data_IF_819418738522
#
_entry.id   IF_819418738522
#
_cell.length_a   1.000
_cell.length_b   1.000
_cell.length_c   1.000
_cell.angle_alpha   90.00
_cell.angle_beta   90.00
_cell.angle_gamma   90.00
#
_symmetry.space_group_name_H-M   'P 1'
#
loop_
_entity.id
_entity.type
_entity.pdbx_description
1 polymer ?
#
# COMPACT_ATOMS: atom_id res chain seq x y z
N UNK A 1 -4.00 0.14 27.90
CA UNK A 1 -4.21 -0.91 26.91
C UNK A 1 -5.69 -0.03 26.30
N UNK A 2 -6.29 -0.04 25.45
CA UNK A 2 -6.78 0.77 24.72
C UNK A 2 -6.48 1.95 23.52
N UNK A 3 -5.43 2.07 23.18
CA UNK A 3 -5.15 3.19 22.04
C UNK A 3 -6.01 2.31 20.84
N UNK A 4 -6.06 1.67 20.42
CA UNK A 4 -6.52 0.64 18.89
C UNK A 4 -8.25 0.96 19.69
N UNK A 5 -8.78 1.05 20.14
CA UNK A 5 -9.88 1.33 20.87
C UNK A 5 -10.79 2.93 20.50
N UNK A 6 -9.99 3.53 20.66
CA UNK A 6 -10.05 4.86 20.51
C UNK A 6 -10.72 5.07 18.88
N UNK A 7 -11.51 6.15 18.81
CA UNK A 7 -12.08 5.95 17.47
C UNK A 7 -11.56 7.23 16.71
N UNK A 8 -10.32 7.47 17.14
CA UNK A 8 -9.33 8.31 16.39
C UNK A 8 -8.07 7.37 15.46
N UNK A 9 -8.74 5.83 16.01
CA UNK A 9 -7.57 4.94 15.70
C UNK A 9 -8.12 4.22 14.18
N UNK A 10 -9.53 4.36 14.60
CA UNK A 10 -10.11 4.09 13.41
C UNK A 10 -9.82 4.78 11.89
N UNK A 11 -9.84 6.15 11.89
CA UNK A 11 -9.39 7.12 11.37
C UNK A 11 -8.12 6.80 10.94
N UNK A 12 -7.18 6.88 11.85
CA UNK A 12 -5.44 5.97 11.11
C UNK A 12 -5.59 5.12 10.28
N UNK A 13 -6.40 4.18 10.95
CA UNK A 13 -6.52 2.85 9.90
C UNK A 13 -6.92 3.14 8.28
N UNK A 14 -8.26 3.75 8.41
CA UNK A 14 -8.55 3.94 7.19
C UNK A 14 -7.57 4.76 6.01
N UNK A 15 -6.66 6.12 6.88
CA UNK A 15 -6.19 6.49 6.54
C UNK A 15 -4.92 6.01 5.92
N UNK A 16 -4.37 4.94 6.68
CA UNK A 16 -3.20 3.89 5.97
C UNK A 16 -3.77 3.27 5.41
N UNK A 17 -5.05 2.35 4.94
CA UNK A 17 -5.61 1.83 3.25
C UNK A 17 -5.25 3.34 2.28
N UNK A 18 -6.09 4.14 2.68
CA UNK A 18 -5.78 5.17 1.33
C UNK A 18 -4.70 5.38 1.03
N UNK A 19 -3.37 5.89 1.71
CA UNK A 19 -2.57 6.26 1.66
C UNK A 19 -1.95 5.34 0.52
N UNK A 20 -1.61 3.91 0.83
CA UNK A 20 -1.21 2.60 0.49
C UNK A 20 -1.81 2.48 -1.11
N UNK A 21 -3.17 2.73 -1.13
CA UNK A 21 -4.08 2.70 -2.34
C UNK A 21 -3.30 3.48 -3.66
N UNK A 22 -3.25 5.02 -2.65
CA UNK A 22 -2.69 5.88 -3.79
C UNK A 22 -1.35 5.73 -3.64
N UNK A 23 -0.39 5.39 -3.26
CA UNK A 23 1.25 5.21 -3.36
C UNK A 23 1.09 3.53 -4.78
N UNK A 24 0.03 2.51 -4.64
CA UNK A 24 0.04 1.69 -5.51
C UNK A 24 -0.23 2.03 -7.03
N UNK A 25 -1.20 2.98 -6.79
CA UNK A 25 -1.77 3.81 -8.31
C UNK A 25 -0.45 4.44 -9.07
N UNK A 26 0.13 5.29 -7.76
CA UNK A 26 1.10 6.29 -8.50
C UNK A 26 2.39 5.28 -8.90
N UNK A 27 3.17 4.44 -8.55
CA UNK A 27 3.92 3.29 -8.96
C UNK A 27 3.30 2.71 -9.57
N UNK A 28 1.88 2.42 -10.46
CA UNK A 28 1.79 1.93 -11.37
C UNK A 28 1.71 2.54 -12.65
N UNK A 29 1.46 4.21 -12.54
CA UNK A 29 1.37 4.80 -13.04
C UNK A 29 3.00 4.96 -14.09
N UNK A 30 4.07 5.06 -12.78
CA UNK A 30 5.58 5.29 -13.33
C UNK A 30 6.14 3.82 -14.04
N UNK A 31 4.79 3.05 -14.07
CA UNK A 31 5.58 1.84 -15.02
C UNK A 31 5.74 0.93 -14.27
N UNK A 32 5.66 0.66 -12.58
CA UNK A 32 5.90 0.18 -11.99
C UNK A 32 5.14 -1.39 -11.88
N UNK A 33 5.15 -2.44 -11.79
CA UNK A 33 4.04 -3.63 -11.62
C UNK A 33 3.52 -4.15 -10.12
N UNK A 34 2.40 -3.58 -9.69
CA UNK A 34 2.18 -4.41 -8.35
C UNK A 34 1.32 -5.66 -8.53
N UNK A 35 1.77 -6.48 -7.83
CA UNK A 35 1.18 -7.64 -7.44
C UNK A 35 0.06 -7.78 -7.44
N UNK A 36 -1.78 -8.25 -8.03
CA UNK A 36 -2.90 -8.25 -8.06
C UNK A 36 -3.12 -6.82 -8.77
N UNK A 37 -2.37 -5.85 -9.05
CA UNK A 37 -2.83 -4.96 -9.91
C UNK A 37 -3.38 -3.44 -8.67
N UNK A 38 -2.72 -3.59 -7.14
CA UNK A 38 -3.12 -2.76 -6.30
C UNK A 38 -2.99 -3.17 -4.73
N UNK A 39 -3.86 -2.57 -3.81
CA UNK A 39 -4.23 -3.28 -2.41
C UNK A 39 -5.04 -2.98 -2.02
N UNK A 40 -5.92 -3.96 -1.10
CA UNK A 40 -6.87 -3.57 -0.37
C UNK A 40 -6.37 -3.27 1.34
N UNK A 41 -4.78 -3.13 1.66
CA UNK A 41 -4.89 -3.47 3.06
C UNK A 41 -3.63 -2.08 3.11
N UNK A 42 -2.76 -2.43 3.99
CA UNK A 42 -1.32 -1.38 4.19
C UNK A 42 0.06 -1.91 3.99
N UNK A 43 -0.47 -2.42 2.86
CA UNK A 43 1.48 -3.39 2.38
C UNK A 43 0.58 -3.73 0.60
N UNK A 44 1.96 -3.34 -0.56
CA UNK A 44 1.42 -3.84 -1.97
C UNK A 44 2.81 -4.78 -2.14
N UNK A 45 3.22 -5.16 -3.21
CA UNK A 45 3.89 -6.28 -3.55
C UNK A 45 4.31 -5.32 -4.64
N UNK A 46 5.68 -4.81 -5.28
CA UNK A 46 6.09 -4.60 -6.22
C UNK A 46 7.00 -5.78 -6.99
N UNK A 47 6.97 -5.86 -8.74
CA UNK A 47 7.93 -6.91 -8.91
C UNK A 47 8.85 -6.53 -9.88
N UNK A 48 9.98 -6.42 -9.09
CA UNK A 48 11.28 -5.92 -9.69
C UNK A 48 11.86 -6.77 -10.77
N UNK A 49 11.55 -7.99 -11.11
CA UNK A 49 12.60 -8.72 -11.96
C UNK A 49 12.28 -8.11 -13.68
N UNK A 50 11.39 -7.59 -13.90
CA UNK A 50 11.87 -6.78 -15.04
C UNK A 50 12.97 -6.04 -15.03
N UNK A 51 13.13 -5.02 -14.24
CA UNK A 51 14.30 -3.97 -14.17
C UNK A 51 15.66 -4.65 -14.06
N UNK A 52 15.78 -6.11 -13.67
CA UNK A 52 17.10 -6.82 -13.64
C UNK A 52 17.56 -6.91 -12.23
N UNK A 53 16.32 -5.91 -10.97
CA UNK A 53 17.22 -5.70 -9.88
C UNK A 53 16.46 -7.22 -8.75
N UNK A 54 17.76 -7.59 -7.87
CA UNK A 54 17.36 -8.43 -6.77
C UNK A 54 17.51 -7.77 -5.38
N UNK A 55 16.73 -8.36 -4.65
CA UNK A 55 16.67 -7.60 -3.16
C UNK A 55 16.87 -8.90 -2.21
#
# INVERSE_FOLDING_TARGET
>A
FGEALRPEFKDYARRVKANAQALAAALTAEGFRIVSGGTDSHLMLVDLRPFGVTG
#
